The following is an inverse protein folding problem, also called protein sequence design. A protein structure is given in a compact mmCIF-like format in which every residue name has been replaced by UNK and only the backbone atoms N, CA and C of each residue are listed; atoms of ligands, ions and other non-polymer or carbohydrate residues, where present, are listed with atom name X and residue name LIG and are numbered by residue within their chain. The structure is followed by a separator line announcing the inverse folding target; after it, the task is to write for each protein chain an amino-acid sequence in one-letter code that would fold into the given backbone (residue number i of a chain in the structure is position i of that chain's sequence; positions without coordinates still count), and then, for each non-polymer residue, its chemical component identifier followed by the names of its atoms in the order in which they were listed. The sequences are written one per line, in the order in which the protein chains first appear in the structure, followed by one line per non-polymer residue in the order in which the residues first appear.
data_IF_060142205820
#
_entry.id   IF_060142205820
#
_cell.length_a   1.000
_cell.length_b   1.000
_cell.length_c   1.000
_cell.angle_alpha   90.00
_cell.angle_beta   90.00
_cell.angle_gamma   90.00
#
_symmetry.space_group_name_H-M   'P 1'
#
loop_
_entity.id
_entity.type
_entity.pdbx_description
1 polymer ?
#
# COMPACT_ATOMS: atom_id res chain seq x y z
N UNK A 1 -1.42 8.17 6.54
CA UNK A 1 -1.73 8.38 8.23
C UNK A 1 -1.65 6.88 8.93
N UNK A 2 -1.75 5.97 7.82
CA UNK A 2 -1.97 4.43 8.66
C UNK A 2 -0.96 3.56 7.64
N UNK A 3 -0.47 2.35 8.40
CA UNK A 3 0.17 1.08 7.28
C UNK A 3 -0.47 0.06 7.67
N UNK A 4 -0.71 -0.62 6.87
CA UNK A 4 -1.79 -1.86 6.88
C UNK A 4 -1.22 -3.52 6.03
N UNK A 5 -1.57 -4.47 5.92
CA UNK A 5 -0.94 -5.53 5.03
C UNK A 5 -1.62 -6.02 4.30
N UNK A 6 -1.91 -6.14 2.91
CA UNK A 6 -2.14 -6.87 2.20
C UNK A 6 -1.99 -8.30 2.36
N UNK A 7 -3.10 -9.02 2.21
CA UNK A 7 -3.05 -10.52 2.74
C UNK A 7 -3.57 -11.11 1.63
N UNK A 8 -4.65 -10.83 0.64
CA UNK A 8 -5.48 -11.01 -0.38
C UNK A 8 -5.71 -10.41 -1.17
N UNK A 9 -6.29 -10.91 -3.00
CA UNK A 9 -6.76 -10.42 -3.54
C UNK A 9 -7.93 -10.85 -4.39
N UNK A 10 -8.76 -10.47 -4.76
CA UNK A 10 -10.10 -11.10 -5.61
C UNK A 10 -9.90 -10.75 -7.31
N UNK A 11 -9.08 -11.23 -7.86
CA UNK A 11 -9.46 -11.08 -9.44
C UNK A 11 -10.58 -11.31 -10.57
N UNK A 12 -11.09 -10.51 -11.14
CA UNK A 12 -11.93 -10.92 -12.27
C UNK A 12 -11.31 -11.76 -13.60
N UNK A 13 -12.47 -12.51 -14.71
CA UNK A 13 -11.98 -13.11 -15.38
C UNK A 13 -10.80 -12.86 -16.26
N UNK A 14 -10.73 -11.68 -16.14
CA UNK A 14 -9.42 -11.11 -16.98
C UNK A 14 -8.33 -10.86 -16.14
N UNK A 15 -8.11 -11.12 -15.08
CA UNK A 15 -7.34 -11.04 -14.45
C UNK A 15 -6.96 -9.58 -13.62
N UNK A 16 -8.16 -8.75 -13.66
CA UNK A 16 -7.94 -7.44 -13.20
C UNK A 16 -8.11 -7.45 -11.22
N UNK A 17 -7.96 -6.84 -10.58
CA UNK A 17 -8.03 -6.46 -9.14
C UNK A 17 -10.01 -6.21 -9.27
N UNK A 18 -10.60 -6.86 -8.30
CA UNK A 18 -11.78 -6.43 -7.91
C UNK A 18 -11.63 -5.28 -6.58
N UNK A 19 -11.23 -6.11 -5.58
CA UNK A 19 -11.36 -5.89 -4.20
C UNK A 19 -9.84 -6.61 -3.71
N UNK A 20 -9.20 -6.09 -2.10
CA UNK A 20 -8.24 -6.63 -1.76
C UNK A 20 -8.76 -7.09 0.19
N UNK A 21 -8.16 -8.10 0.31
CA UNK A 21 -8.14 -8.51 1.98
C UNK A 21 -6.78 -7.73 2.74
N UNK A 22 -7.24 -7.00 3.91
CA UNK A 22 -6.43 -5.95 4.54
C UNK A 22 -6.57 -6.21 5.84
N UNK A 23 -5.35 -6.55 6.21
CA UNK A 23 -5.08 -6.62 8.13
C UNK A 23 -5.15 -5.64 8.67
N UNK A 24 -5.25 -5.43 9.66
CA UNK A 24 -5.26 -4.30 10.39
C UNK A 24 -4.58 -4.49 11.41
N UNK A 25 -4.25 -3.67 12.38
CA UNK A 25 -3.25 -3.98 13.72
C UNK A 25 -3.87 -3.12 14.85
N UNK A 26 -5.83 -2.80 14.71
CA UNK A 26 -6.40 -2.63 15.86
C UNK A 26 -7.14 -3.78 16.76
N UNK A 27 -6.67 -5.29 16.49
CA UNK A 27 -7.51 -6.24 16.79
C UNK A 27 -8.33 -6.74 16.22
N UNK A 28 -9.15 -7.46 16.80
CA UNK A 28 -10.16 -8.44 16.43
C UNK A 28 -11.61 -8.08 16.16
N UNK A 29 -12.12 -7.03 16.81
CA UNK A 29 -13.66 -6.51 16.95
C UNK A 29 -13.93 -5.51 16.23
N UNK A 30 -12.81 -4.75 15.87
CA UNK A 30 -13.13 -4.28 14.43
C UNK A 30 -12.78 -4.74 13.00
N UNK A 31 -14.25 -4.72 12.22
CA UNK A 31 -13.94 -5.38 10.82
C UNK A 31 -14.61 -7.35 10.84
N UNK A 32 -13.62 -7.89 9.88
CA UNK A 32 -14.32 -8.75 10.48
C UNK A 32 -12.74 -9.96 10.66
N UNK A 33 -12.57 -10.18 12.09
CA UNK A 33 -11.16 -10.58 12.56
C UNK A 33 -10.48 -9.86 12.45
N UNK A 34 -10.56 -8.46 12.70
CA UNK A 34 -9.23 -7.50 12.00
C UNK A 34 -9.27 -7.15 10.40
N UNK A 35 -9.91 -7.61 9.82
CA UNK A 35 -9.58 -7.75 8.55
C UNK A 35 -10.60 -6.94 7.85
N UNK A 36 -9.99 -6.40 6.69
CA UNK A 36 -10.77 -5.44 6.09
C UNK A 36 -10.97 -5.51 4.37
N UNK A 37 -12.08 -5.29 3.81
CA UNK A 37 -12.11 -5.44 2.22
C UNK A 37 -11.72 -4.25 1.86
N UNK A 38 -10.50 -3.89 0.83
CA UNK A 38 -10.83 -2.68 -0.22
C UNK A 38 -10.92 -2.75 -1.49
N UNK A 39 -11.66 -1.91 -2.35
CA UNK A 39 -11.91 -1.83 -3.30
C UNK A 39 -11.53 -1.41 -4.27
N UNK A 40 -10.86 -2.22 -5.78
CA UNK A 40 -9.86 -1.55 -6.27
C UNK A 40 -9.82 -0.25 -6.62
N UNK A 41 -11.17 0.30 -6.93
CA UNK A 41 -11.15 1.85 -6.48
C UNK A 41 -10.28 2.68 -5.82
N UNK A 42 -10.88 1.99 -4.26
CA UNK A 42 -10.17 2.67 -3.12
C UNK A 42 -8.63 2.56 -2.89
N UNK A 43 -8.77 1.83 -3.71
CA UNK A 43 -7.10 1.67 -3.72
C UNK A 43 -6.37 2.70 -4.57
N UNK A 44 -6.74 2.86 -6.15
CA UNK A 44 -6.34 3.73 -6.70
C UNK A 44 -6.51 5.46 -6.26
N UNK A 45 -7.54 5.91 -5.21
CA UNK A 45 -7.73 6.99 -4.65
C UNK A 45 -7.25 7.55 -3.59
N UNK A 46 -6.63 6.33 -2.64
CA UNK A 46 -6.17 6.79 -0.74
C UNK A 46 -4.99 5.54 -1.06
N UNK A 47 -4.62 4.83 -1.91
CA UNK A 47 -3.36 4.40 -1.48
C UNK A 47 -2.24 4.84 -2.38
N UNK A 48 -0.84 5.21 -1.21
CA UNK A 48 -0.15 6.32 -2.02
C UNK A 48 1.60 5.25 -2.30
N UNK A 49 1.60 4.42 -1.03
CA UNK A 49 3.07 3.91 -1.09
C UNK A 49 2.67 2.15 -0.62
N UNK A 50 3.58 1.02 -1.12
CA UNK A 50 3.61 -0.31 -1.07
C UNK A 50 4.98 -0.36 -1.10
N UNK A 51 5.32 -1.56 0.01
CA UNK A 51 6.93 -2.09 0.01
C UNK A 51 6.43 -3.79 -0.52
N UNK A 52 7.33 -4.05 -1.62
CA UNK A 52 7.82 -4.95 -2.46
C UNK A 52 8.83 -5.79 -2.35
N UNK A 53 9.38 -6.70 -2.48
CA UNK A 53 10.79 -7.31 -2.73
C UNK A 53 11.56 -6.91 -4.25
N UNK A 54 12.64 -6.68 -4.18
CA UNK A 54 12.94 -5.98 -5.49
C UNK A 54 13.10 -7.24 -6.31
N UNK A 55 13.15 -8.25 -5.84
CA UNK A 55 12.94 -9.38 -7.08
C UNK A 55 11.95 -9.59 -7.68
N UNK A 56 10.54 -8.61 -7.66
CA UNK A 56 9.39 -8.22 -8.15
C UNK A 56 9.35 -7.06 -9.33
N UNK A 57 10.99 -6.25 -9.05
CA UNK A 57 10.75 -4.95 -9.64
C UNK A 57 11.65 -5.23 -10.88
N UNK A 58 11.10 -4.64 -12.57
CA UNK A 58 11.77 -4.59 -13.82
C UNK A 58 12.92 -4.08 -13.54
N UNK A 59 13.90 -4.47 -14.19
CA UNK A 59 15.39 -3.50 -14.49
C UNK A 59 15.01 -2.41 -14.58
N UNK A 60 14.63 -1.88 -14.85
CA UNK A 60 13.81 -0.25 -15.15
C UNK A 60 13.70 0.52 -14.09
N UNK A 61 12.47 -0.18 -13.34
CA UNK A 61 12.32 0.66 -11.52
C UNK A 61 13.40 0.20 -10.88
N UNK A 62 14.62 -0.81 -10.99
CA UNK A 62 15.24 -0.95 -9.99
C UNK A 62 16.59 -0.32 -10.48
N UNK A 63 16.66 0.26 -11.53
CA UNK A 63 17.71 1.22 -12.15
C UNK A 63 17.23 3.11 -11.77
N UNK A 64 15.75 3.35 -11.26
CA UNK A 64 15.84 4.68 -10.41
C UNK A 64 16.01 4.49 -8.88
N UNK A 65 16.56 3.51 -8.61
CA UNK A 65 17.01 3.71 -6.95
C UNK A 65 18.65 4.18 -6.98
N UNK A 66 19.22 4.25 -8.05
CA UNK A 66 20.70 4.80 -8.41
C UNK A 66 20.79 6.25 -8.73
N UNK A 67 19.45 7.01 -9.19
CA UNK A 67 19.29 8.16 -9.56
C UNK A 67 19.82 9.00 -8.39
N UNK A 68 19.95 10.46 -8.47
CA UNK A 68 19.95 11.87 -7.35
C UNK A 68 18.56 11.67 -6.95
N UNK A 69 18.24 11.54 -5.40
CA UNK A 69 16.70 11.61 -5.28
C UNK A 69 16.45 13.22 -5.42
N UNK A 70 15.15 13.32 -5.39
CA UNK A 70 14.49 14.64 -5.03
C UNK A 70 13.88 14.99 -3.76
N UNK A 71 14.77 16.06 -3.33
CA UNK A 71 14.78 16.42 -2.04
C UNK A 71 13.40 16.94 -1.11
N UNK A 72 12.70 16.40 -1.17
CA UNK A 72 11.20 16.86 -0.55
C UNK A 72 11.38 18.14 0.97
N UNK A 73 10.35 19.05 0.95
CA UNK A 73 10.08 19.75 2.36
C UNK A 73 10.01 18.68 3.28
N UNK A 74 10.65 19.00 4.79
CA UNK A 74 10.04 17.96 5.90
C UNK A 74 8.51 18.25 6.54
N UNK A 75 7.81 19.09 5.42
CA UNK A 75 6.05 19.05 5.61
C UNK A 75 5.91 18.73 4.82
N UNK A 76 6.16 18.10 3.21
CA UNK A 76 5.46 17.40 1.98
C UNK A 76 4.56 16.22 2.97
N UNK A 77 3.26 16.10 2.44
CA UNK A 77 2.60 15.15 2.61
C UNK A 77 3.13 13.75 2.26
N UNK A 78 3.64 13.56 2.07
CA UNK A 78 4.72 11.88 1.35
C UNK A 78 5.60 11.55 2.53
N UNK A 79 5.32 12.18 3.92
CA UNK A 79 6.14 11.95 4.73
C UNK A 79 5.76 11.19 5.78
N UNK A 80 5.41 10.67 6.96
CA UNK A 80 5.32 9.87 8.10
C UNK A 80 4.02 9.39 8.22
N UNK A 81 3.81 8.14 7.75
CA UNK A 81 2.93 6.88 7.31
C UNK A 81 2.00 6.89 8.64
N UNK A 82 2.52 7.29 10.04
CA UNK A 82 1.97 6.97 11.05
C UNK A 82 2.46 8.67 12.37
N UNK A 83 1.12 9.71 12.63
CA UNK A 83 1.71 10.41 13.46
C UNK A 83 1.53 9.72 14.50
N UNK A 84 2.88 10.02 15.61
CA UNK A 84 2.87 9.28 16.63
C UNK A 84 2.69 10.41 17.70
N UNK A 85 0.92 10.56 18.04
CA UNK A 85 0.45 10.85 19.12
C UNK A 85 0.73 10.75 20.18
#
# INVERSE_FOLDING_TARGET
THAMVLTGVDLDESGAPRKWRVENSWGDKLGDKGFFVMSDRWFDEFMYEVAVDKAFLSPELLAVLDTEPIRLHPWDPMGSLAIAA
#
